data_IF_708700973189
#
_entry.id   IF_708700973189
#
_cell.length_a   1.000
_cell.length_b   1.000
_cell.length_c   1.000
_cell.angle_alpha   90.00
_cell.angle_beta   90.00
_cell.angle_gamma   90.00
#
_symmetry.space_group_name_H-M   'P 1'
#
loop_
_entity.id
_entity.type
_entity.pdbx_description
1 polymer ?
#
# COMPACT_ATOMS: atom_id res chain seq x y z
N UNK A 1 -19.22 0.66 77.67
CA UNK A 1 -18.87 1.23 76.18
C UNK A 1 -17.77 0.18 75.51
N UNK A 2 -18.16 -0.80 74.82
CA UNK A 2 -16.93 -1.41 74.57
C UNK A 2 -18.01 -2.91 73.76
N UNK A 3 -18.81 -2.92 72.75
CA UNK A 3 -19.04 -3.85 71.95
C UNK A 3 -18.82 -3.83 70.15
N UNK A 4 -18.39 -2.69 70.04
CA UNK A 4 -18.06 -2.60 68.35
C UNK A 4 -17.48 -3.88 67.73
N UNK A 5 -16.84 -4.49 68.63
CA UNK A 5 -16.00 -5.41 68.19
C UNK A 5 -16.40 -7.02 67.74
N UNK A 6 -17.85 -7.09 67.01
CA UNK A 6 -18.35 -7.92 66.46
C UNK A 6 -19.59 -7.39 65.62
N UNK A 7 -19.15 -6.15 64.81
CA UNK A 7 -20.30 -5.51 64.02
C UNK A 7 -20.12 -5.97 62.56
N UNK A 8 -20.64 -7.20 62.10
CA UNK A 8 -21.04 -7.76 61.47
C UNK A 8 -20.69 -7.13 59.96
N UNK A 9 -21.39 -5.92 59.97
CA UNK A 9 -21.12 -4.51 58.75
C UNK A 9 -19.83 -4.61 58.42
N UNK A 10 -18.87 -4.50 59.33
CA UNK A 10 -17.38 -3.63 59.06
C UNK A 10 -16.61 -4.97 58.63
N UNK A 11 -17.34 -6.20 59.09
CA UNK A 11 -15.99 -7.23 58.27
C UNK A 11 -16.88 -7.84 56.82
N UNK A 12 -18.15 -7.54 56.54
CA UNK A 12 -18.36 -7.38 54.98
C UNK A 12 -17.93 -6.63 54.37
N UNK A 13 -18.15 -5.34 54.94
CA UNK A 13 -17.59 -4.01 53.89
C UNK A 13 -15.72 -4.21 53.69
N UNK A 14 -15.09 -5.22 55.00
CA UNK A 14 -13.84 -5.10 54.66
C UNK A 14 -13.61 -6.51 53.88
N UNK A 15 -14.34 -7.31 53.37
CA UNK A 15 -14.52 -8.38 52.51
C UNK A 15 -14.74 -8.07 51.11
N UNK A 16 -16.11 -6.91 50.84
CA UNK A 16 -16.01 -6.70 49.65
C UNK A 16 -15.23 -5.66 49.41
N UNK A 17 -14.48 -4.74 50.17
CA UNK A 17 -13.77 -3.82 49.77
C UNK A 17 -12.18 -4.87 48.80
N UNK A 18 -12.01 -5.78 49.62
CA UNK A 18 -10.79 -6.99 48.67
C UNK A 18 -11.18 -7.58 48.11
N UNK A 19 -12.67 -7.88 48.05
CA UNK A 19 -13.09 -8.72 46.61
C UNK A 19 -13.01 -7.42 45.16
N UNK A 20 -13.39 -6.22 45.60
CA UNK A 20 -13.10 -5.16 44.70
C UNK A 20 -11.97 -5.17 44.09
N UNK A 21 -11.22 -4.79 44.93
CA UNK A 21 -9.63 -4.54 44.87
C UNK A 21 -9.09 -5.73 44.14
N UNK A 22 -9.22 -7.00 44.03
CA UNK A 22 -9.06 -8.20 42.92
C UNK A 22 -9.56 -7.83 41.82
N UNK A 23 -10.49 -7.54 41.90
CA UNK A 23 -11.66 -7.80 40.46
C UNK A 23 -11.14 -6.05 39.64
N UNK A 24 -10.22 -4.84 40.62
CA UNK A 24 -10.23 -3.71 39.68
C UNK A 24 -8.94 -4.69 39.08
N UNK A 25 -7.76 -5.19 39.87
CA UNK A 25 -6.74 -5.68 39.33
C UNK A 25 -6.86 -6.50 38.52
N UNK A 26 -7.20 -7.62 38.79
CA UNK A 26 -7.78 -8.38 37.24
C UNK A 26 -8.18 -7.57 36.19
N UNK A 27 -8.96 -6.88 36.18
CA UNK A 27 -9.48 -5.55 35.31
C UNK A 27 -8.45 -5.66 34.27
N UNK A 28 -7.15 -4.81 35.23
CA UNK A 28 -5.88 -4.18 34.43
C UNK A 28 -5.20 -4.87 34.02
N UNK A 29 -4.78 -5.97 34.58
CA UNK A 29 -4.24 -7.51 34.00
C UNK A 29 -4.89 -7.89 32.90
N UNK A 30 -6.22 -8.07 32.45
CA UNK A 30 -6.58 -8.25 31.28
C UNK A 30 -6.13 -7.00 30.24
N UNK A 31 -6.37 -5.74 30.44
CA UNK A 31 -5.93 -4.74 29.36
C UNK A 31 -4.74 -4.91 29.27
N UNK A 32 -4.09 -5.04 30.13
CA UNK A 32 -2.28 -5.29 30.13
C UNK A 32 -2.19 -6.28 28.85
N UNK A 33 -2.68 -7.51 29.33
CA UNK A 33 -2.12 -8.46 28.16
C UNK A 33 -3.47 -8.46 26.51
N UNK A 34 -4.39 -7.89 26.83
CA UNK A 34 -5.00 -7.33 25.35
C UNK A 34 -4.15 -6.58 24.89
N UNK A 35 -3.68 -5.61 25.56
CA UNK A 35 -2.43 -4.46 24.48
C UNK A 35 -1.46 -5.33 24.12
N UNK A 36 -0.54 -6.00 24.85
CA UNK A 36 0.31 -6.85 24.74
C UNK A 36 -0.11 -7.95 23.40
N UNK A 37 -0.96 -9.06 23.42
CA UNK A 37 -1.55 -9.69 22.54
C UNK A 37 -1.70 -8.43 20.78
N UNK A 38 -2.45 -7.38 21.06
CA UNK A 38 -2.59 -6.45 20.19
C UNK A 38 -1.20 -6.05 19.52
N UNK A 39 -0.24 -5.46 20.31
CA UNK A 39 0.81 -5.24 19.77
C UNK A 39 1.65 -6.23 19.31
N UNK A 40 1.72 -7.53 19.73
CA UNK A 40 2.57 -8.51 19.17
C UNK A 40 1.74 -9.23 17.64
N UNK A 41 0.02 -9.42 17.57
CA UNK A 41 -0.54 -9.27 16.27
C UNK A 41 0.15 -8.19 15.38
N UNK A 42 -0.09 -7.25 15.56
CA UNK A 42 0.04 -6.02 14.87
C UNK A 42 1.62 -5.38 14.46
N UNK A 43 2.55 -6.21 15.13
CA UNK A 43 3.85 -6.04 14.78
C UNK A 43 4.51 -7.15 14.17
N UNK A 44 3.55 -8.79 14.27
CA UNK A 44 4.04 -9.73 13.17
C UNK A 44 3.40 -9.51 12.62
N UNK A 45 2.21 -8.99 12.13
CA UNK A 45 1.08 -8.61 11.07
C UNK A 45 1.96 -8.24 9.98
N UNK A 46 2.62 -6.73 10.77
CA UNK A 46 3.54 -5.31 9.84
C UNK A 46 4.61 -6.44 9.24
N UNK A 47 5.42 -7.52 9.31
CA UNK A 47 6.43 -8.45 8.74
C UNK A 47 5.86 -9.55 7.48
N UNK A 48 4.12 -9.81 8.10
CA UNK A 48 3.30 -10.47 6.86
C UNK A 48 2.89 -9.81 6.01
N UNK A 49 2.67 -8.72 6.26
CA UNK A 49 1.91 -7.60 4.60
C UNK A 49 3.26 -6.94 3.77
N UNK A 50 4.30 -7.04 3.83
CA UNK A 50 5.63 -6.47 3.65
C UNK A 50 5.83 -8.06 2.54
N UNK A 51 5.38 -9.11 3.77
CA UNK A 51 5.45 -10.30 2.33
C UNK A 51 4.61 -10.26 1.39
N UNK A 52 3.36 -10.21 1.33
CA UNK A 52 2.54 -9.96 0.70
C UNK A 52 2.62 -9.09 -0.47
N UNK A 53 2.86 -8.11 -0.05
CA UNK A 53 3.33 -6.64 -0.63
C UNK A 53 4.39 -7.40 -1.85
N UNK A 54 5.02 -8.24 -1.69
CA UNK A 54 6.20 -8.63 -2.93
C UNK A 54 4.93 -9.83 -3.65
N UNK A 55 4.09 -9.53 -4.27
CA UNK A 55 2.88 -10.42 -5.07
C UNK A 55 3.52 -11.26 -5.76
N UNK A 56 3.03 -12.31 -5.91
CA UNK A 56 3.85 -13.27 -6.56
C UNK A 56 4.47 -13.38 -7.30
N UNK A 57 5.83 -13.32 -7.06
CA UNK A 57 7.17 -13.51 -8.64
C UNK A 57 7.07 -14.93 -8.67
N UNK A 58 6.07 -14.99 -10.12
CA UNK A 58 6.56 -16.32 -10.52
C UNK A 58 7.66 -16.05 -10.97
N UNK A 59 8.68 -17.15 -10.58
CA UNK A 59 9.75 -17.60 -11.22
C UNK A 59 9.63 -17.70 -12.99
N UNK A 60 9.71 -17.07 -13.87
CA UNK A 60 9.45 -17.44 -15.25
C UNK A 60 10.75 -18.76 -15.77
N UNK A 61 9.99 -19.75 -16.48
CA UNK A 61 10.59 -20.87 -16.68
C UNK A 61 11.44 -20.39 -17.63
N UNK A 62 13.00 -20.75 -17.21
CA UNK A 62 14.10 -20.63 -17.95
C UNK A 62 14.75 -20.92 -19.63
N UNK A 63 13.53 -21.13 -20.10
CA UNK A 63 13.25 -21.65 -21.49
C UNK A 63 12.91 -20.65 -22.26
N UNK A 64 12.56 -19.75 -21.84
CA UNK A 64 11.28 -18.70 -22.33
C UNK A 64 12.62 -17.28 -22.87
N UNK A 65 13.44 -17.06 -22.07
CA UNK A 65 14.40 -16.36 -21.46
C UNK A 65 15.51 -16.51 -22.38
N UNK A 66 15.84 -15.64 -23.73
CA UNK A 66 16.87 -15.80 -24.25
C UNK A 66 18.22 -15.53 -23.44
N UNK A 67 19.58 -16.41 -23.98
CA UNK A 67 20.81 -16.48 -22.48
C UNK A 67 21.25 -15.02 -22.62
N UNK A 68 21.10 -14.21 -23.61
CA UNK A 68 21.58 -12.69 -23.75
C UNK A 68 20.92 -12.02 -22.73
N UNK A 69 19.58 -11.91 -21.91
CA UNK A 69 18.67 -11.48 -21.18
C UNK A 69 18.88 -12.31 -19.94
N UNK A 70 19.32 -13.56 -19.89
CA UNK A 70 19.15 -14.58 -18.31
C UNK A 70 20.47 -13.51 -17.44
N UNK A 71 19.44 -13.41 -15.92
CA UNK A 71 20.23 -12.21 -14.99
C UNK A 71 20.53 -11.04 -15.05
N UNK A 72 19.70 -10.36 -15.70
CA UNK A 72 19.27 -8.69 -15.90
C UNK A 72 18.35 -8.55 -15.08
N UNK A 73 18.08 -8.32 -14.05
CA UNK A 73 16.92 -7.71 -13.59
C UNK A 73 16.95 -6.13 -14.41
N UNK A 74 16.06 -5.94 -14.97
CA UNK A 74 15.85 -4.48 -15.39
C UNK A 74 15.20 -3.28 -14.80
N UNK A 75 16.48 -2.93 -14.46
CA UNK A 75 16.16 -1.56 -13.54
C UNK A 75 15.31 -0.60 -14.01
N UNK A 76 14.84 -0.27 -15.11
CA UNK A 76 14.18 0.41 -16.02
C UNK A 76 13.08 0.53 -15.68
N UNK A 77 12.27 -0.06 -14.55
CA UNK A 77 10.85 -0.28 -14.07
C UNK A 77 10.20 1.39 -13.75
N UNK A 78 10.98 2.12 -14.00
CA UNK A 78 10.70 3.69 -12.96
C UNK A 78 10.79 4.99 -14.25
N UNK A 79 11.48 5.28 -15.24
CA UNK A 79 11.65 5.77 -16.13
C UNK A 79 10.28 6.19 -17.20
N UNK A 80 9.79 7.33 -16.28
CA UNK A 80 8.59 7.59 -16.82
C UNK A 80 8.78 8.08 -18.39
N UNK A 81 8.88 7.67 -19.69
CA UNK A 81 8.78 8.56 -20.89
C UNK A 81 7.71 8.69 -21.03
N UNK A 82 7.56 10.25 -21.23
CA UNK A 82 6.12 11.05 -21.75
C UNK A 82 5.94 10.86 -23.42
N UNK A 83 4.90 10.61 -23.94
CA UNK A 83 5.04 10.77 -25.39
C UNK A 83 4.83 12.34 -25.48
N UNK A 84 5.37 12.74 -26.29
CA UNK A 84 5.55 14.08 -27.30
C UNK A 84 5.04 14.00 -28.49
N UNK A 85 3.79 14.96 -29.05
CA UNK A 85 3.84 15.46 -30.89
C UNK A 85 4.20 16.33 -30.91
N UNK A 86 4.64 16.72 -32.10
CA UNK A 86 5.35 18.21 -32.49
C UNK A 86 4.33 18.92 -32.78
N UNK A 87 4.10 20.38 -32.57
CA UNK A 87 3.40 21.63 -32.58
C UNK A 87 2.90 21.73 -33.31
N UNK A 88 3.12 21.24 -34.51
CA UNK A 88 3.07 21.34 -36.28
C UNK A 88 2.89 20.30 -36.55
N UNK A 89 1.52 19.97 -37.38
CA UNK A 89 2.07 19.26 -38.44
C UNK A 89 2.68 19.53 -39.60
N UNK A 90 3.83 18.41 -39.77
CA UNK A 90 4.75 18.52 -41.00
C UNK A 90 4.34 18.04 -42.31
N UNK A 91 2.65 17.85 -42.54
CA UNK A 91 1.94 17.39 -43.97
C UNK A 91 1.48 18.94 -44.14
N UNK A 92 0.98 19.02 -43.22
CA UNK A 92 0.06 20.60 -43.56
C UNK A 92 0.06 21.56 -42.74
N UNK A 93 1.25 21.44 -41.90
CA UNK A 93 1.93 23.22 -41.10
C UNK A 93 0.50 23.63 -40.05
N UNK A 94 -0.80 23.04 -39.81
CA UNK A 94 -1.51 22.90 -38.62
C UNK A 94 -0.92 22.59 -37.55
N UNK A 95 -1.74 23.95 -36.45
CA UNK A 95 -0.81 23.45 -35.17
C UNK A 95 -1.97 22.05 -34.65
N UNK A 96 -1.43 21.33 -33.67
CA UNK A 96 -1.80 20.46 -32.77
C UNK A 96 -2.11 20.54 -31.15
N UNK A 97 -3.22 20.64 -31.65
CA UNK A 97 -3.88 20.08 -29.92
C UNK A 97 -3.86 18.45 -29.43
N UNK A 98 -3.34 18.68 -28.38
CA UNK A 98 -3.53 17.34 -27.61
C UNK A 98 -4.84 16.96 -27.45
N UNK A 99 -5.82 17.09 -27.59
CA UNK A 99 -7.34 17.19 -27.07
C UNK A 99 -7.76 16.53 -27.98
N UNK A 100 -7.70 16.55 -29.37
CA UNK A 100 -7.84 16.14 -30.70
C UNK A 100 -7.12 15.72 -31.41
N UNK A 101 -6.82 14.53 -30.93
CA UNK A 101 -5.43 13.43 -32.25
C UNK A 101 -5.87 12.38 -32.01
N UNK A 102 -6.15 11.71 -33.25
CA UNK A 102 -6.75 10.36 -33.18
C UNK A 102 -5.63 9.48 -33.74
N UNK A 103 -5.27 8.41 -32.30
CA UNK A 103 -3.83 7.46 -32.37
C UNK A 103 -4.45 6.63 -32.92
N UNK A 104 -3.47 6.37 -33.55
CA UNK A 104 -3.65 5.02 -34.21
C UNK A 104 -1.97 3.94 -34.20
N UNK A 105 -1.13 4.32 -33.26
CA UNK A 105 -0.47 3.33 -32.89
C UNK A 105 0.62 3.88 -31.20
N UNK A 106 1.15 3.47 -30.80
CA UNK A 106 2.11 3.62 -29.84
C UNK A 106 2.85 5.18 -30.05
N UNK A 107 3.22 5.32 -30.92
CA UNK A 107 3.84 6.35 -31.42
C UNK A 107 3.58 7.26 -32.48
N UNK A 108 2.28 6.77 -32.96
CA UNK A 108 1.77 7.02 -33.96
C UNK A 108 0.02 7.59 -34.12
N UNK A 109 0.08 8.68 -34.23
CA UNK A 109 -1.06 9.49 -34.53
C UNK A 109 -1.29 10.47 -35.73
N UNK A 110 -2.72 10.57 -36.05
CA UNK A 110 -3.20 11.05 -37.22
C UNK A 110 -3.68 12.51 -37.18
N UNK A 111 -2.89 13.44 -37.77
CA UNK A 111 -3.58 14.85 -37.67
C UNK A 111 -5.37 14.88 -38.44
N UNK A 112 -5.98 15.25 -37.48
CA UNK A 112 -7.92 15.64 -37.93
C UNK A 112 -7.81 16.69 -38.83
N UNK A 113 -6.61 17.77 -39.21
CA UNK A 113 -7.21 18.48 -40.14
C UNK A 113 -6.77 17.52 -41.80
N UNK A 114 -5.75 17.01 -42.01
CA UNK A 114 -5.23 16.79 -43.10
C UNK A 114 -5.09 14.91 -43.16
N UNK A 115 -5.39 14.71 -41.99
CA UNK A 115 -5.31 13.03 -42.31
C UNK A 115 -3.79 12.74 -42.40
N UNK A 116 -3.06 13.24 -42.24
CA UNK A 116 -1.48 12.92 -42.76
C UNK A 116 -0.82 12.02 -40.79
N UNK A 117 -0.33 11.08 -40.98
CA UNK A 117 0.47 10.36 -40.17
C UNK A 117 1.49 11.36 -39.56
N UNK A 118 1.79 11.22 -38.19
CA UNK A 118 2.73 12.22 -36.77
C UNK A 118 3.38 11.16 -36.72
N UNK A 119 4.32 11.20 -36.01
CA UNK A 119 4.92 10.46 -35.31
C UNK A 119 5.73 10.94 -34.04
N UNK A 120 5.42 10.50 -32.81
CA UNK A 120 5.31 11.08 -31.97
C UNK A 120 6.96 10.62 -30.91
N UNK A 121 7.48 11.50 -30.10
CA UNK A 121 8.59 11.03 -29.80
C UNK A 121 8.66 11.15 -28.06
N UNK A 122 9.59 9.81 -27.64
CA UNK A 122 9.60 9.89 -26.11
C UNK A 122 10.56 10.65 -25.63
N UNK A 123 10.09 11.55 -24.42
CA UNK A 123 10.39 12.55 -23.99
C UNK A 123 10.95 11.91 -22.46
N UNK A 124 12.12 12.16 -22.01
CA UNK A 124 12.80 12.05 -20.67
C UNK A 124 11.94 12.93 -19.92
N UNK A 125 11.19 12.81 -18.72
CA UNK A 125 10.43 13.45 -18.02
C UNK A 125 11.61 13.68 -16.91
#
# INVERSE_FOLDING_TARGET
MQFDLFDPFTIFDSFFGSFMTIFIIISIIFVIVFVVIIFTVCRSGAGIARGVARGFTMEAPSFVIPDRHRGQRRSDGSEMTTVRLPEKCPSCGAAISQEGIDWTGPLEAKCSYCGGSLRATFERV
#
